data_IF_358192535186
#
_entry.id   IF_358192535186
#
_cell.length_a   1.000
_cell.length_b   1.000
_cell.length_c   1.000
_cell.angle_alpha   90.00
_cell.angle_beta   90.00
_cell.angle_gamma   90.00
#
_symmetry.space_group_name_H-M   'P 1'
#
loop_
_entity.id
_entity.type
_entity.pdbx_description
1 polymer ?
#
# COMPACT_ATOMS: atom_id res chain seq x y z
N UNK A 1 -15.66 -21.83 -4.47
CA UNK A 1 -16.88 -21.37 -4.15
C UNK A 1 -17.00 -19.67 -3.73
N UNK A 2 -16.34 -18.89 -4.27
CA UNK A 2 -16.05 -17.96 -3.74
C UNK A 2 -17.58 -16.78 -3.58
N UNK A 3 -18.19 -16.62 -2.53
CA UNK A 3 -19.24 -15.66 -2.57
C UNK A 3 -18.95 -14.35 -3.26
N UNK A 4 -19.73 -13.65 -3.91
CA UNK A 4 -19.34 -12.72 -4.53
C UNK A 4 -19.71 -11.46 -3.40
N UNK A 5 -19.06 -10.79 -2.74
CA UNK A 5 -19.41 -9.85 -2.01
C UNK A 5 -20.34 -8.90 -2.62
N UNK A 6 -21.47 -8.12 -2.56
CA UNK A 6 -22.47 -7.69 -3.05
C UNK A 6 -21.73 -6.41 -2.60
N UNK A 7 -21.48 -5.21 -3.43
CA UNK A 7 -21.01 -3.92 -2.70
C UNK A 7 -19.54 -3.54 -3.46
N UNK A 8 -18.93 -2.34 -3.24
CA UNK A 8 -17.44 -1.92 -3.05
C UNK A 8 -16.35 -3.09 -2.33
N UNK A 9 -16.41 -3.65 -1.61
CA UNK A 9 -15.65 -4.81 -0.73
C UNK A 9 -15.00 -5.93 -2.14
N UNK A 10 -13.83 -6.11 -1.62
CA UNK A 10 -12.93 -6.90 -2.22
C UNK A 10 -11.99 -7.76 -1.73
N UNK A 11 -11.57 -9.55 -2.31
CA UNK A 11 -10.70 -10.11 -1.42
C UNK A 11 -9.58 -10.03 -2.21
N UNK A 12 -8.29 -9.33 -2.16
CA UNK A 12 -7.13 -9.26 -2.91
C UNK A 12 -6.41 -10.91 -2.50
N UNK A 13 -5.70 -11.28 -3.62
CA UNK A 13 -4.78 -12.67 -3.53
C UNK A 13 -3.81 -12.23 -4.73
N UNK A 14 -2.94 -12.84 -4.85
CA UNK A 14 -1.65 -12.66 -5.57
C UNK A 14 -1.56 -11.20 -6.53
N UNK A 15 -2.33 -10.99 -7.91
CA UNK A 15 -1.52 -9.96 -8.87
C UNK A 15 -1.61 -8.96 -8.44
N UNK A 16 -3.08 -8.44 -7.43
CA UNK A 16 -3.39 -7.10 -7.08
C UNK A 16 -2.66 -7.18 -5.32
N UNK A 17 -2.04 -8.17 -4.58
CA UNK A 17 -1.19 -7.72 -3.35
C UNK A 17 -0.12 -6.84 -3.21
N UNK A 18 -0.27 -6.02 -2.34
CA UNK A 18 0.39 -5.08 -2.18
C UNK A 18 2.14 -5.30 -2.05
N UNK A 19 3.12 -4.80 -2.68
CA UNK A 19 4.66 -5.49 -2.97
C UNK A 19 5.31 -5.50 -1.42
N UNK A 20 5.23 -4.18 -0.93
CA UNK A 20 6.10 -4.43 0.74
C UNK A 20 5.32 -5.27 1.69
N UNK A 21 3.91 -5.44 1.32
CA UNK A 21 3.62 -6.04 2.80
C UNK A 21 3.56 -7.44 2.31
N UNK A 22 3.90 -8.34 1.34
CA UNK A 22 4.25 -9.17 0.70
C UNK A 22 5.66 -9.87 0.71
N UNK A 23 6.32 -8.53 1.31
CA UNK A 23 7.82 -8.81 2.06
C UNK A 23 7.68 -9.12 3.53
N UNK A 24 6.87 -8.84 3.95
CA UNK A 24 6.74 -9.38 5.60
C UNK A 24 6.85 -10.67 6.08
N UNK A 25 7.44 -11.50 7.18
CA UNK A 25 7.65 -12.47 7.16
C UNK A 25 6.20 -12.97 7.61
N UNK A 26 4.81 -12.42 8.31
CA UNK A 26 3.72 -12.93 8.59
C UNK A 26 3.16 -12.17 7.98
N UNK A 27 3.17 -11.31 6.34
CA UNK A 27 2.37 -11.30 5.24
C UNK A 27 1.29 -11.90 5.54
N UNK A 28 -0.67 -11.28 5.85
CA UNK A 28 -1.96 -11.72 5.52
C UNK A 28 -1.90 -12.65 4.40
N UNK A 29 -2.33 -13.99 4.22
CA UNK A 29 -2.77 -14.49 3.49
C UNK A 29 -4.36 -14.07 2.56
N UNK A 30 -4.70 -12.88 3.26
CA UNK A 30 -5.83 -12.95 2.20
C UNK A 30 -6.18 -10.88 2.61
N UNK A 31 -6.59 -10.67 2.04
CA UNK A 31 -7.25 -9.19 2.57
C UNK A 31 -8.80 -8.34 2.01
N UNK A 32 -9.26 -7.96 2.98
CA UNK A 32 -10.69 -7.35 2.59
C UNK A 32 -10.37 -5.89 2.43
N UNK A 33 -11.28 -5.30 1.26
CA UNK A 33 -11.00 -4.37 1.02
C UNK A 33 -11.67 -2.99 0.81
N UNK A 34 -12.46 -2.30 1.13
CA UNK A 34 -13.54 -1.50 1.25
C UNK A 34 -12.92 0.19 0.52
N UNK A 35 -13.12 0.42 -0.88
CA UNK A 35 -12.80 1.82 -1.74
C UNK A 35 -11.62 1.37 -2.40
N UNK A 36 -10.78 1.98 -3.32
CA UNK A 36 -10.03 1.96 -4.08
C UNK A 36 -8.78 0.53 -3.59
N UNK A 37 -8.87 -0.13 -4.34
CA UNK A 37 -7.49 -0.90 -4.48
C UNK A 37 -6.11 -0.84 -4.89
N UNK A 38 -6.06 -0.14 -5.87
CA UNK A 38 -5.18 0.70 -6.24
C UNK A 38 -4.31 2.50 -5.00
N UNK A 39 -5.03 2.56 -4.52
CA UNK A 39 -4.33 3.03 -3.03
C UNK A 39 -3.47 2.34 -2.63
N UNK A 40 -3.15 1.00 -2.75
CA UNK A 40 -2.36 -0.43 -2.04
C UNK A 40 -1.12 -0.07 -2.54
N UNK A 41 -0.86 -0.08 -3.70
CA UNK A 41 0.03 -0.07 -4.89
C UNK A 41 0.83 1.35 -4.99
N UNK A 42 0.15 2.43 -4.09
CA UNK A 42 1.08 3.86 -4.26
C UNK A 42 1.91 3.62 -2.81
N UNK A 43 3.23 4.84 -3.01
CA UNK A 43 3.99 5.06 -1.97
C UNK A 43 3.79 5.00 -0.38
N UNK A 44 3.33 5.04 0.90
CA UNK A 44 3.03 5.00 1.96
C UNK A 44 3.70 5.43 2.71
N UNK A 45 3.49 6.55 3.63
CA UNK A 45 3.89 6.69 4.76
C UNK A 45 2.83 6.04 6.08
N UNK A 46 3.41 5.44 6.83
CA UNK A 46 2.41 5.32 7.96
C UNK A 46 3.12 6.52 9.29
N UNK A 47 1.48 7.07 9.48
CA UNK A 47 1.24 7.82 11.14
C UNK A 47 0.62 6.67 12.03
N UNK A 48 1.37 7.03 13.26
CA UNK A 48 0.96 6.62 14.46
C UNK A 48 1.25 7.18 15.73
N UNK A 49 0.74 7.26 16.97
CA UNK A 49 1.11 7.85 17.73
C UNK A 49 -0.26 7.62 18.62
N UNK A 50 -0.05 8.78 19.60
CA UNK A 50 -1.00 8.20 21.24
C UNK A 50 -2.31 8.81 20.81
N UNK A 51 -3.21 8.21 21.53
CA UNK A 51 -4.44 8.20 21.62
C UNK A 51 -5.30 9.35 22.35
N UNK A 52 -4.16 10.23 23.13
CA UNK A 52 -4.09 10.91 24.43
C UNK A 52 -3.31 12.13 23.43
N UNK A 53 -3.40 12.93 22.43
CA UNK A 53 -2.23 13.72 22.14
C UNK A 53 -2.16 14.85 22.30
N UNK A 54 -1.38 15.69 22.41
CA UNK A 54 -1.31 16.88 22.89
C UNK A 54 -1.66 17.87 21.76
N UNK A 55 -2.40 19.33 22.33
CA UNK A 55 -2.35 20.19 20.62
C UNK A 55 -1.55 20.01 19.77
N UNK A 56 -0.57 19.95 20.07
CA UNK A 56 0.92 19.93 19.34
C UNK A 56 0.95 19.26 18.29
N UNK A 57 0.85 18.08 19.24
CA UNK A 57 0.68 16.08 18.71
C UNK A 57 -0.34 16.61 17.86
N UNK A 58 -1.80 16.75 17.90
CA UNK A 58 -3.07 17.06 16.91
C UNK A 58 -2.19 17.63 16.04
N UNK A 59 -1.65 19.25 15.82
CA UNK A 59 -1.10 20.16 14.90
C UNK A 59 -0.56 19.00 13.85
N UNK A 60 0.69 18.76 14.58
CA UNK A 60 1.76 18.33 13.75
C UNK A 60 1.20 16.92 12.84
N UNK A 61 0.30 16.12 13.33
CA UNK A 61 -0.15 14.95 12.56
C UNK A 61 -1.18 15.07 11.78
N UNK A 62 -1.91 16.72 11.69
CA UNK A 62 -2.89 17.30 10.46
C UNK A 62 -1.73 17.67 9.49
N UNK A 63 -0.83 18.72 9.79
CA UNK A 63 -0.26 19.61 9.06
C UNK A 63 0.78 18.88 8.07
N UNK A 64 1.58 17.39 9.62
CA UNK A 64 2.17 16.80 8.11
C UNK A 64 1.56 15.51 7.55
N UNK A 65 0.61 14.69 7.71
CA UNK A 65 -0.33 13.91 7.18
C UNK A 65 -0.60 14.43 5.68
N UNK A 66 -1.46 16.19 5.88
CA UNK A 66 -1.58 16.82 4.68
C UNK A 66 -0.45 17.48 4.18
N UNK A 67 1.08 17.43 4.40
CA UNK A 67 1.85 17.94 3.22
C UNK A 67 2.53 16.62 3.22
N UNK A 68 2.79 15.67 3.37
CA UNK A 68 2.74 14.19 2.62
C UNK A 68 1.92 13.72 1.74
N UNK A 69 1.03 13.69 1.72
CA UNK A 69 -0.45 13.78 0.84
C UNK A 69 -0.28 14.44 -0.21
N UNK A 70 -0.18 15.85 -0.17
CA UNK A 70 0.00 16.71 -1.64
C UNK A 70 1.29 16.63 -1.93
N UNK A 71 2.42 15.76 -1.34
CA UNK A 71 3.20 15.11 -2.13
C UNK A 71 3.21 14.10 -2.56
N UNK A 72 2.07 13.08 -2.79
CA UNK A 72 1.79 12.15 -3.67
C UNK A 72 2.10 11.02 -3.03
N UNK A 73 2.20 11.03 -1.21
CA UNK A 73 2.59 10.02 -0.26
C UNK A 73 1.19 9.62 -0.08
N UNK A 74 0.38 7.98 -0.19
CA UNK A 74 -0.58 7.30 0.53
C UNK A 74 -0.27 7.93 2.21
N UNK A 75 -0.98 8.09 3.12
CA UNK A 75 -1.32 8.02 4.21
C UNK A 75 -1.93 6.71 5.24
N UNK A 76 -0.86 6.15 5.99
CA UNK A 76 -1.66 4.90 6.43
C UNK A 76 -1.64 5.14 7.77
N UNK A 77 -2.85 4.45 7.82
CA UNK A 77 -2.50 4.49 9.80
C UNK A 77 -3.76 3.56 10.20
N UNK A 78 -3.96 3.47 11.47
CA UNK A 78 -4.76 1.94 12.11
C UNK A 78 -6.16 2.84 12.54
N UNK A 79 -6.62 4.03 12.26
CA UNK A 79 -8.29 4.51 12.40
C UNK A 79 -8.25 4.71 13.82
N UNK A 80 -7.54 4.62 14.63
CA UNK A 80 -7.65 4.64 16.37
C UNK A 80 -7.67 6.19 16.62
N UNK A 81 -8.36 6.40 17.89
CA UNK A 81 -8.25 7.76 18.63
C UNK A 81 -7.55 8.12 18.45
N UNK A 82 -7.21 9.63 18.10
CA UNK A 82 -5.87 10.33 18.41
C UNK A 82 -5.27 10.14 17.55
N UNK A 83 -4.00 10.11 17.23
CA UNK A 83 -3.13 10.92 16.24
C UNK A 83 -3.36 9.84 14.80
N UNK A 84 -3.82 8.43 14.79
CA UNK A 84 -4.30 8.18 13.64
C UNK A 84 -5.44 8.56 12.94
N UNK A 85 -6.74 8.78 13.78
CA UNK A 85 -7.56 9.87 13.14
C UNK A 85 -7.29 11.09 12.66
N UNK A 86 -6.28 12.11 13.70
CA UNK A 86 -6.05 13.45 12.63
C UNK A 86 -5.22 12.92 11.19
N UNK A 87 -4.40 12.30 11.77
CA UNK A 87 -3.64 11.63 10.12
C UNK A 87 -4.41 11.45 8.98
N UNK A 88 -5.86 10.87 9.38
CA UNK A 88 -6.73 10.47 8.17
C UNK A 88 -7.13 11.98 7.60
N UNK A 89 -7.56 12.60 8.64
CA UNK A 89 -7.87 14.03 8.66
C UNK A 89 -7.24 14.71 7.83
N UNK A 90 -5.85 15.30 8.15
CA UNK A 90 -4.78 15.71 7.27
C UNK A 90 -4.77 15.46 6.27
N UNK A 91 -4.83 13.81 5.79
CA UNK A 91 -4.61 13.41 4.41
C UNK A 91 -5.92 13.69 3.58
N UNK A 92 -7.38 13.83 4.44
CA UNK A 92 -8.28 14.03 3.23
C UNK A 92 -9.02 15.57 3.30
N UNK A 93 -7.73 16.31 4.03
CA UNK A 93 -7.81 18.04 3.31
C UNK A 93 -6.48 18.23 2.55
N UNK A 94 -5.78 17.19 1.88
CA UNK A 94 -4.53 17.51 0.79
C UNK A 94 -5.57 17.60 -0.42
N UNK A 95 -4.88 18.12 -1.59
CA UNK A 95 -5.84 18.18 -2.57
C UNK A 95 -5.29 17.39 -3.85
N UNK A 96 -4.49 16.53 -3.78
CA UNK A 96 -4.44 15.68 -4.19
C UNK A 96 -4.18 13.69 -3.40
N UNK A 97 -4.24 13.82 -2.33
CA UNK A 97 -3.72 12.68 -1.44
C UNK A 97 -5.16 11.68 -1.22
N UNK A 98 -3.95 10.67 -0.55
CA UNK A 98 -5.18 9.18 -0.33
C UNK A 98 -4.79 8.95 1.16
N UNK A 99 -5.65 8.19 1.76
CA UNK A 99 -5.70 7.64 2.78
C UNK A 99 -6.07 6.05 3.11
N UNK A 100 -5.02 5.34 3.80
CA UNK A 100 -5.57 3.98 3.71
C UNK A 100 -5.59 3.50 5.36
N UNK A 101 -6.87 2.83 5.70
CA UNK A 101 -7.46 2.85 7.60
C UNK A 101 -7.16 1.36 7.28
N UNK A 102 -6.02 0.79 8.14
CA UNK A 102 -5.84 -0.13 8.51
C UNK A 102 -6.76 -0.74 9.47
N UNK A 103 -7.63 -1.37 9.49
CA UNK A 103 -8.53 -1.87 10.95
C UNK A 103 -7.97 -3.33 11.69
N UNK A 104 -8.65 -3.45 12.65
CA UNK A 104 -8.02 -4.40 13.60
C UNK A 104 -9.74 -5.37 13.56
N UNK A 105 -10.96 -5.11 12.69
CA UNK A 105 -12.15 -5.80 12.83
C UNK A 105 -12.57 -6.29 11.11
N UNK A 106 -13.52 -7.04 11.34
CA UNK A 106 -14.42 -7.34 10.01
C UNK A 106 -14.40 -5.80 9.05
N UNK A 107 -14.47 -6.11 8.03
CA UNK A 107 -14.33 -4.70 7.13
C UNK A 107 -15.44 -4.01 7.08
N UNK A 108 -16.97 -4.61 7.45
CA UNK A 108 -18.16 -4.48 7.86
C UNK A 108 -18.30 -3.18 9.14
N UNK A 109 -17.30 -3.49 9.83
CA UNK A 109 -17.35 -3.05 11.00
C UNK A 109 -15.86 -1.91 11.70
N UNK A 110 -16.16 -0.70 11.42
CA UNK A 110 -15.15 0.74 12.02
C UNK A 110 -14.98 0.22 13.30
N UNK A 111 -14.19 0.80 14.31
CA UNK A 111 -13.94 0.47 15.58
C UNK A 111 -12.12 1.57 15.27
N UNK A 112 -12.94 2.72 16.37
CA UNK A 112 -14.02 2.68 17.00
C UNK A 112 -15.14 3.58 17.00
N UNK A 113 -16.50 3.08 17.49
CA UNK A 113 -17.36 3.84 16.45
C UNK A 113 -17.93 5.26 16.39
N UNK A 114 -16.75 5.99 16.79
CA UNK A 114 -16.75 7.33 16.83
C UNK A 114 -15.94 7.67 15.55
N UNK A 115 -15.73 6.92 14.89
CA UNK A 115 -14.84 6.89 13.51
C UNK A 115 -15.25 6.77 12.62
N UNK A 116 -16.46 6.12 12.68
CA UNK A 116 -18.04 5.54 11.57
C UNK A 116 -18.02 6.55 10.36
N UNK A 117 -18.12 7.93 10.50
CA UNK A 117 -17.99 8.71 9.54
C UNK A 117 -17.20 9.13 9.13
N UNK A 118 -15.53 9.08 9.63
CA UNK A 118 -14.38 9.23 9.36
C UNK A 118 -14.17 7.81 8.37
N UNK A 119 -14.66 7.04 8.78
CA UNK A 119 -14.07 5.62 8.00
C UNK A 119 -15.25 5.69 6.23
N UNK A 120 -16.60 6.44 6.49
CA UNK A 120 -17.04 6.32 5.22
C UNK A 120 -16.49 7.67 4.29
N UNK A 121 -16.01 8.51 5.12
CA UNK A 121 -15.86 9.97 4.57
C UNK A 121 -14.15 9.66 3.48
N UNK A 122 -13.38 8.24 4.34
CA UNK A 122 -11.86 7.92 3.63
C UNK A 122 -12.45 7.30 2.34
N UNK A 123 -13.47 6.60 2.22
CA UNK A 123 -14.41 5.88 1.01
C UNK A 123 -14.64 6.73 -0.42
N UNK A 124 -15.47 7.85 0.53
CA UNK A 124 -15.86 8.46 -0.36
C UNK A 124 -14.85 9.64 -1.09
N UNK A 125 -14.14 9.46 -0.50
CA UNK A 125 -13.15 10.44 -0.68
C UNK A 125 -12.08 9.71 -1.86
N UNK A 126 -12.34 8.60 -2.09
CA UNK A 126 -11.69 7.34 -3.65
C UNK A 126 -10.34 6.80 -2.08
N UNK A 127 -10.36 6.97 -0.86
CA UNK A 127 -9.25 6.55 -0.11
C UNK A 127 -10.23 4.96 0.15
N UNK A 128 -9.13 4.18 1.44
CA UNK A 128 -8.92 2.35 0.94
C UNK A 128 -9.68 2.02 3.02
N UNK A 129 -10.26 1.14 3.04
CA UNK A 129 -10.26 0.74 4.12
C UNK A 129 -9.44 -0.69 3.50
N UNK A 130 -8.77 -1.54 4.79
CA UNK A 130 -8.17 -2.60 4.72
C UNK A 130 -8.21 -3.88 5.65
N UNK A 131 -8.24 -4.56 6.23
CA UNK A 131 -8.23 -5.45 6.89
C UNK A 131 -7.95 -7.16 6.83
N UNK A 132 -7.49 -7.64 7.54
CA UNK A 132 -6.98 -9.10 6.97
C UNK A 132 -8.07 -10.04 8.08
N UNK A 133 -9.00 -9.14 8.90
CA UNK A 133 -10.14 -10.12 9.37
C UNK A 133 -11.50 -10.50 8.74
N UNK A 134 -11.81 -11.17 8.70
CA UNK A 134 -13.30 -11.81 7.80
C UNK A 134 -14.75 -10.77 8.50
N UNK A 135 -15.50 -10.47 7.69
CA UNK A 135 -16.88 -9.47 7.94
C UNK A 135 -17.52 -10.32 9.08
N UNK A 136 -17.66 -9.63 10.29
CA UNK A 136 -18.69 -9.87 11.17
C UNK A 136 -17.84 -9.73 12.29
N UNK A 137 -16.03 -9.73 12.25
CA UNK A 137 -15.51 -9.73 13.67
C UNK A 137 -15.12 -8.98 14.00
N UNK A 138 -15.73 -8.90 15.76
CA UNK A 138 -15.91 -7.54 16.53
C UNK A 138 -14.27 -7.26 16.63
N UNK A 139 -13.89 -6.06 17.17
CA UNK A 139 -12.66 -5.65 18.11
C UNK A 139 -12.52 -5.94 19.10
N UNK A 140 -11.14 -7.31 19.05
CA UNK A 140 -10.64 -8.02 20.11
C UNK A 140 -9.18 -7.20 20.65
N UNK A 141 -8.63 -6.63 22.02
CA UNK A 141 -7.47 -6.42 22.40
C UNK A 141 -6.48 -7.12 21.42
N UNK A 142 -6.36 -8.46 21.27
CA UNK A 142 -5.06 -9.17 20.66
C UNK A 142 -5.27 -8.53 19.05
N UNK A 143 -6.24 -7.97 18.49
CA UNK A 143 -6.45 -8.15 17.30
C UNK A 143 -5.34 -6.62 16.74
N UNK A 144 -5.35 -5.67 18.19
CA UNK A 144 -4.43 -4.51 17.40
C UNK A 144 -3.25 -4.29 16.85
N UNK A 145 -2.37 -4.99 18.07
CA UNK A 145 -1.01 -5.83 17.71
C UNK A 145 -1.07 -6.26 16.37
N UNK A 146 -1.71 -7.38 16.22
CA UNK A 146 -1.87 -8.10 15.01
C UNK A 146 -1.89 -7.20 13.82
N UNK A 147 -2.61 -6.61 14.05
CA UNK A 147 -2.65 -5.37 12.68
C UNK A 147 -1.49 -4.74 12.34
N UNK A 148 -1.43 -4.12 13.63
CA UNK A 148 0.01 -2.79 13.21
C UNK A 148 1.20 -3.30 12.76
N UNK A 149 1.45 -5.10 12.40
CA UNK A 149 2.22 -4.63 11.19
C UNK A 149 2.02 -5.00 9.56
N UNK A 150 0.63 -4.94 9.56
CA UNK A 150 0.28 -4.53 8.37
C UNK A 150 -0.08 -2.84 8.09
N UNK A 151 0.56 -2.33 9.04
CA UNK A 151 0.54 -0.66 8.73
C UNK A 151 1.76 -0.36 8.68
N UNK A 152 2.84 -1.26 9.02
CA UNK A 152 4.15 -0.76 8.82
C UNK A 152 4.49 -1.76 7.72
N UNK A 153 4.13 -3.02 7.14
CA UNK A 153 4.07 -3.68 6.12
C UNK A 153 3.95 -3.23 4.87
N UNK A 154 3.23 -2.19 4.91
CA UNK A 154 2.39 -0.90 3.43
C UNK A 154 3.29 0.08 3.49
N UNK A 155 4.15 0.61 4.36
CA UNK A 155 4.53 2.00 3.91
C UNK A 155 6.11 1.84 4.00
N UNK A 156 6.66 2.48 3.71
CA UNK A 156 7.71 2.45 3.09
C UNK A 156 8.51 2.99 4.47
N UNK A 157 8.24 3.99 5.52
CA UNK A 157 8.42 4.49 6.87
C UNK A 157 7.25 4.64 7.64
N UNK A 158 7.49 4.76 9.39
CA UNK A 158 6.49 4.90 10.18
C UNK A 158 7.22 6.30 10.75
N UNK A 159 6.05 7.34 10.94
CA UNK A 159 6.41 8.66 12.05
C UNK A 159 5.99 8.05 13.27
N UNK A 160 6.21 8.17 14.25
CA UNK A 160 5.84 8.51 15.59
C UNK A 160 5.39 9.86 16.14
N UNK A 161 4.37 10.57 16.02
CA UNK A 161 4.32 12.43 16.29
C UNK A 161 4.57 11.88 17.90
N UNK A 162 3.73 11.01 18.49
CA UNK A 162 3.76 11.55 20.39
C UNK A 162 3.67 10.30 20.31
N UNK A 163 4.23 9.70 21.79
CA UNK A 163 3.78 7.94 22.08
C UNK A 163 4.22 8.29 23.55
N UNK A 164 3.81 7.95 24.39
CA UNK A 164 4.18 7.22 25.96
C UNK A 164 5.06 6.01 25.72
N UNK A 165 5.59 5.59 26.63
CA UNK A 165 6.54 4.83 27.31
C UNK A 165 5.94 3.79 26.80
N UNK A 166 4.59 3.19 27.12
CA UNK A 166 3.69 2.17 27.12
C UNK A 166 2.54 2.30 25.74
N UNK A 167 3.22 3.30 25.06
CA UNK A 167 1.90 3.48 24.01
C UNK A 167 2.06 2.31 22.40
N UNK A 168 1.20 1.81 22.88
CA UNK A 168 0.58 0.23 21.03
C UNK A 168 1.39 1.32 20.22
N UNK A 169 1.62 2.10 19.87
CA UNK A 169 2.36 3.08 18.74
C UNK A 169 3.59 2.73 18.46
N UNK A 170 4.57 2.39 20.06
CA UNK A 170 6.00 1.73 20.05
C UNK A 170 6.20 0.13 19.05
N UNK A 171 4.73 -0.52 19.34
CA UNK A 171 4.78 -1.79 18.78
C UNK A 171 4.87 -1.88 17.55
N UNK A 172 4.13 -0.51 16.60
CA UNK A 172 4.16 -0.47 15.51
C UNK A 172 5.57 -0.23 14.96
N UNK A 173 6.48 0.75 16.11
CA UNK A 173 7.69 1.39 15.25
C UNK A 173 8.41 -0.20 15.33
N UNK A 174 8.57 -0.62 16.50
CA UNK A 174 9.94 -1.81 16.57
C UNK A 174 9.10 -3.45 15.50
N UNK A 175 7.99 -3.28 15.15
CA UNK A 175 7.63 -4.02 14.11
C UNK A 175 8.03 -3.39 12.55
N UNK A 176 8.14 -2.04 12.56
CA UNK A 176 8.99 -1.39 11.01
C UNK A 176 9.80 -2.02 11.07
N UNK A 177 11.37 -1.30 11.81
CA UNK A 177 12.29 -1.92 12.48
C UNK A 177 12.43 -3.43 11.90
N UNK A 178 11.74 -4.63 12.49
CA UNK A 178 11.80 -5.95 12.10
C UNK A 178 11.59 -6.31 10.25
N UNK A 179 10.59 -5.22 10.06
CA UNK A 179 10.44 -5.36 8.50
C UNK A 179 11.55 -4.49 7.44
N UNK A 180 12.52 -4.15 7.96
CA UNK A 180 13.26 -3.27 7.24
C UNK A 180 12.60 -1.76 6.58
N UNK A 181 11.50 -0.87 7.74
CA UNK A 181 11.05 0.24 7.10
C UNK A 181 12.11 0.93 8.13
N UNK A 182 12.37 2.01 7.55
CA UNK A 182 12.26 3.38 8.45
C UNK A 182 11.81 3.85 9.55
N UNK A 183 12.20 4.83 10.50
CA UNK A 183 11.49 4.97 11.71
C UNK A 183 11.42 6.35 12.11
N UNK A 184 10.94 7.55 12.10
CA UNK A 184 10.49 8.49 11.80
C UNK A 184 9.96 8.93 13.40
N UNK A 185 10.70 9.76 14.35
CA UNK A 185 10.01 10.45 15.97
C UNK A 185 9.88 11.37 16.08
N UNK A 186 8.81 12.39 16.35
CA UNK A 186 9.23 14.13 16.74
C UNK A 186 9.91 13.59 17.74
N UNK A 187 10.72 14.87 17.96
CA UNK A 187 10.91 15.02 19.23
C UNK A 187 9.91 15.97 20.32
N UNK A 188 10.10 16.11 21.15
CA UNK A 188 9.48 17.23 22.20
C UNK A 188 10.17 17.23 23.83
N UNK A 189 9.97 18.10 24.96
CA UNK A 189 9.29 17.89 25.80
C UNK A 189 10.07 17.29 26.78
N UNK A 190 11.14 16.88 27.25
CA UNK A 190 11.67 15.69 28.38
C UNK A 190 10.27 15.60 29.18
N UNK A 191 9.85 17.25 29.70
CA UNK A 191 8.69 17.10 30.99
C UNK A 191 7.46 16.37 30.52
N UNK A 192 7.28 16.16 29.66
CA UNK A 192 6.14 15.42 28.47
C UNK A 192 6.61 14.46 28.57
N UNK A 193 4.72 13.42 29.34
CA UNK A 193 4.62 11.82 29.42
C UNK A 193 5.02 11.38 27.75
N UNK A 194 4.54 12.13 26.82
CA UNK A 194 3.62 11.76 25.17
C UNK A 194 4.52 11.92 24.61
N UNK A 195 6.52 12.66 24.77
CA UNK A 195 7.85 12.38 24.38
C UNK A 195 8.19 11.61 24.53
N UNK A 196 8.29 10.83 25.59
CA UNK A 196 8.88 9.67 26.03
C UNK A 196 9.52 8.93 25.43
N UNK A 197 8.12 8.19 24.66
CA UNK A 197 8.27 6.82 23.82
C UNK A 197 9.08 7.90 22.53
N UNK A 198 8.87 8.64 22.07
CA UNK A 198 9.52 8.98 20.76
C UNK A 198 11.43 9.13 21.40
N UNK A 199 11.44 10.00 21.93
CA UNK A 199 12.86 9.96 22.71
C UNK A 199 13.51 8.08 22.86
N UNK A 200 12.32 7.45 23.61
CA UNK A 200 13.44 5.90 23.53
C UNK A 200 13.35 5.72 22.30
N UNK A 201 12.71 5.90 21.43
CA UNK A 201 13.16 5.54 19.53
C UNK A 201 13.90 6.45 18.90
N UNK A 202 14.42 7.41 19.40
CA UNK A 202 15.41 7.78 18.77
C UNK A 202 16.73 7.65 19.08
N UNK A 203 16.62 6.84 20.81
CA UNK A 203 18.04 6.85 21.31
C UNK A 203 18.06 5.14 20.74
N UNK A 204 17.05 4.34 20.25
CA UNK A 204 16.89 3.23 19.40
C UNK A 204 17.74 3.35 18.44
N UNK A 205 17.74 4.41 17.45
CA UNK A 205 18.19 4.22 16.16
C UNK A 205 17.11 4.68 14.95
N UNK A 206 15.88 5.56 15.51
CA UNK A 206 14.99 6.10 14.97
C UNK A 206 15.57 7.69 14.60
N UNK A 207 14.63 7.80 13.30
CA UNK A 207 15.16 9.35 12.60
C UNK A 207 14.66 10.19 13.58
N UNK A 208 15.73 11.21 14.45
CA UNK A 208 14.69 11.87 15.00
C UNK A 208 14.28 13.57 14.12
N UNK A 209 13.14 13.55 13.55
CA UNK A 209 12.80 14.73 12.69
C UNK A 209 11.97 15.81 13.11
N UNK A 210 12.40 17.17 12.81
CA UNK A 210 11.55 18.31 13.56
C UNK A 210 10.91 18.94 12.21
N UNK A 211 10.68 19.06 10.63
CA UNK A 211 10.22 18.93 9.18
C UNK A 211 9.47 17.51 9.00
N UNK A 212 8.73 17.84 7.91
CA UNK A 212 8.01 16.67 7.05
C UNK A 212 9.03 16.34 6.08
N UNK A 213 10.03 17.66 5.24
CA UNK A 213 10.77 17.56 4.58
C UNK A 213 11.95 16.30 4.71
N UNK A 214 12.67 16.67 6.01
CA UNK A 214 13.56 15.90 6.20
C UNK A 214 12.93 14.22 6.28
N UNK A 215 11.56 13.77 6.47
CA UNK A 215 11.19 12.48 6.39
C UNK A 215 11.08 12.28 4.48
N UNK A 216 10.56 12.95 3.98
CA UNK A 216 10.89 12.67 2.22
C UNK A 216 12.35 12.47 1.97
N UNK A 217 12.95 13.02 2.25
CA UNK A 217 14.81 13.36 2.10
C UNK A 217 15.30 11.92 2.62
N UNK A 218 15.06 11.32 4.05
CA UNK A 218 15.84 9.86 4.27
C UNK A 218 14.93 9.35 3.59
N UNK A 219 13.41 8.81 2.52
CA UNK A 219 13.03 7.98 2.33
C UNK A 219 13.09 7.81 0.53
N UNK A 220 14.07 8.72 0.15
CA UNK A 220 14.29 8.79 -1.55
C UNK A 220 15.23 7.48 -1.30
N UNK A 221 16.11 6.99 -0.86
CA UNK A 221 16.64 5.47 -1.42
C UNK A 221 15.58 4.39 -1.18
N UNK A 222 14.63 4.80 -0.02
CA UNK A 222 13.45 3.66 -0.36
C UNK A 222 12.21 3.45 -1.34
N UNK A 223 11.95 5.01 -1.53
CA UNK A 223 11.05 4.85 -2.91
C UNK A 223 11.68 4.61 -3.98
N UNK A 224 12.89 4.93 -4.74
CA UNK A 224 13.86 3.79 -5.47
C UNK A 224 13.49 2.91 -5.97
N UNK A 225 13.88 1.76 -4.59
CA UNK A 225 13.43 0.69 -4.08
C UNK A 225 12.02 0.04 -4.82
N UNK A 226 11.30 0.60 -3.99
CA UNK A 226 9.76 0.87 -4.06
C UNK A 226 9.33 0.66 -5.65
N UNK A 227 9.61 1.59 -6.37
CA UNK A 227 9.57 1.48 -7.84
C UNK A 227 10.11 0.36 -8.73
N UNK A 228 11.62 0.29 -8.23
CA UNK A 228 11.88 -1.12 -8.92
C UNK A 228 11.27 -2.12 -8.52
N UNK A 229 10.40 -2.02 -7.51
CA UNK A 229 10.03 -3.58 -6.82
C UNK A 229 8.21 -3.61 -7.98
N UNK A 230 7.60 -2.50 -8.22
CA UNK A 230 6.74 -2.48 -8.86
C UNK A 230 6.73 -2.97 -10.41
N UNK A 231 7.91 -1.96 -10.69
CA UNK A 231 8.56 -2.92 -12.27
C UNK A 231 8.63 -4.00 -12.29
N UNK A 232 9.20 -4.78 -11.25
CA UNK A 232 9.54 -6.29 -10.78
C UNK A 232 8.33 -7.02 -11.24
N UNK A 233 7.18 -6.58 -10.19
CA UNK A 233 5.57 -7.01 -10.45
C UNK A 233 5.20 -7.16 -11.38
N UNK A 234 5.13 -5.89 -12.23
CA UNK A 234 4.52 -5.94 -13.35
C UNK A 234 5.08 -6.60 -14.53
N UNK A 235 6.56 -7.10 -14.90
CA UNK A 235 6.96 -7.71 -15.73
C UNK A 235 6.72 -8.81 -15.13
N UNK A 236 6.50 -9.63 -14.08
CA UNK A 236 5.86 -10.93 -13.44
C UNK A 236 4.61 -11.64 -13.67
N UNK A 237 4.07 -10.37 -14.22
CA UNK A 237 2.59 -10.65 -14.59
C UNK A 237 2.38 -10.16 -15.78
N UNK A 238 1.97 -10.71 -16.69
CA UNK A 238 2.40 -10.84 -18.57
C UNK A 238 1.62 -9.97 -19.04
N UNK A 239 -0.06 -9.83 -18.27
CA UNK A 239 -1.50 -9.54 -18.57
C UNK A 239 -1.39 -8.26 -18.20
N UNK A 240 -0.19 -7.53 -17.34
CA UNK A 240 -0.70 -6.12 -17.00
C UNK A 240 0.27 -5.13 -17.68
N UNK A 241 -0.18 -4.94 -18.50
CA UNK A 241 0.75 -4.12 -19.89
C UNK A 241 0.64 -4.48 -21.13
N UNK A 242 -0.40 -5.04 -21.32
CA UNK A 242 -0.16 -5.42 -22.92
C UNK A 242 -1.79 -4.77 -23.65
N UNK A 243 -1.13 -3.76 -24.49
CA UNK A 243 -2.32 -3.34 -24.78
C UNK A 243 -3.56 -3.88 -25.80
N UNK A 244 -4.30 -3.15 -26.37
CA UNK A 244 -5.63 -4.03 -26.82
C UNK A 244 -5.25 -5.17 -28.12
N UNK A 245 -4.30 -4.29 -28.79
CA UNK A 245 -3.20 -4.71 -29.92
C UNK A 245 -2.65 -6.25 -29.46
N UNK A 246 -2.10 -6.04 -28.53
CA UNK A 246 -1.23 -7.06 -27.94
C UNK A 246 -1.95 -8.18 -27.43
N UNK A 247 -2.95 -7.70 -26.65
CA UNK A 247 -3.64 -8.64 -26.33
C UNK A 247 -4.52 -9.22 -27.10
N UNK A 248 -5.15 -9.22 -28.25
CA UNK A 248 -5.53 -9.69 -29.57
C UNK A 248 -4.82 -10.68 -30.10
N UNK A 249 -3.62 -10.09 -30.35
CA UNK A 249 -2.77 -11.25 -30.86
C UNK A 249 -2.31 -12.54 -29.97
N UNK A 250 -2.43 -12.25 -28.67
CA UNK A 250 -1.97 -13.25 -27.50
C UNK A 250 -3.64 -14.25 -27.73
N UNK A 251 -4.98 -13.64 -27.80
CA UNK A 251 -5.46 -14.77 -28.01
C UNK A 251 -5.62 -15.70 -29.43
N UNK A 252 -4.98 -15.19 -30.36
CA UNK A 252 -4.98 -15.53 -32.20
C UNK A 252 -3.77 -16.79 -31.54
N UNK A 253 -2.45 -16.76 -30.69
CA UNK A 253 -1.42 -16.99 -31.01
C UNK A 253 -1.80 -18.17 -30.10
N UNK A 254 -1.29 -19.54 -30.35
CA UNK A 254 -1.33 -20.58 -29.75
C UNK A 254 -0.06 -21.35 -28.78
N UNK A 255 -0.55 -22.29 -27.66
CA UNK A 255 0.61 -22.51 -26.97
C UNK A 255 1.68 -24.12 -28.14
N UNK A 256 1.11 -24.08 -29.20
CA UNK A 256 1.59 -24.58 -30.28
C UNK A 256 2.85 -24.00 -31.57
N UNK A 257 3.51 -24.37 -31.51
CA UNK A 257 4.25 -23.22 -32.65
C UNK A 257 3.82 -22.75 -33.84
N UNK A 258 3.60 -22.19 -33.96
CA UNK A 258 2.70 -21.42 -35.44
C UNK A 258 3.77 -20.51 -36.38
N UNK A 259 4.01 -20.68 -37.63
CA UNK A 259 4.90 -19.97 -38.13
C UNK A 259 4.13 -18.78 -38.72
N UNK A 260 4.84 -17.67 -39.04
CA UNK A 260 4.60 -15.93 -38.89
C UNK A 260 3.78 -15.88 -40.57
N UNK A 261 3.58 -17.12 -41.49
CA UNK A 261 2.85 -16.85 -42.60
C UNK A 261 1.30 -17.01 -42.13
N UNK A 262 1.25 -18.24 -41.45
CA UNK A 262 -0.04 -18.59 -40.69
C UNK A 262 -0.68 -17.53 -40.11
N UNK A 263 0.40 -16.61 -39.12
CA UNK A 263 -0.13 -15.48 -38.02
C UNK A 263 -1.14 -14.26 -38.99
N UNK A 264 -0.07 -14.12 -40.04
CA UNK A 264 -0.72 -13.12 -40.84
C UNK A 264 -1.82 -13.28 -41.79
N UNK A 265 -2.19 -15.24 -42.19
CA UNK A 265 -3.43 -15.48 -42.50
C UNK A 265 -4.46 -15.13 -41.73
N UNK A 266 -4.27 -15.57 -39.90
CA UNK A 266 -5.36 -15.58 -38.57
C UNK A 266 -5.92 -14.78 -38.42
N UNK A 267 -4.84 -13.58 -38.33
CA UNK A 267 -4.91 -12.29 -37.68
C UNK A 267 -5.33 -11.30 -38.91
N UNK A 268 -5.34 -11.68 -40.02
CA UNK A 268 -5.92 -10.70 -41.50
C UNK A 268 -4.89 -9.19 -40.96
N UNK A 269 -3.43 -9.29 -40.27
CA UNK A 269 -2.98 -8.25 -39.68
C UNK A 269 -1.69 -7.83 -41.34
N UNK A 270 -1.57 -6.64 -41.97
CA UNK A 270 -0.47 -6.62 -42.60
C UNK A 270 0.65 -6.79 -41.82
N UNK A 271 1.95 -7.67 -42.21
CA UNK A 271 3.11 -7.75 -41.90
C UNK A 271 3.96 -6.82 -41.01
N UNK A 272 3.89 -5.56 -41.84
CA UNK A 272 4.43 -4.51 -41.31
C UNK A 272 3.47 -3.70 -39.51
N UNK A 273 2.35 -4.20 -39.49
CA UNK A 273 1.15 -4.09 -37.86
C UNK A 273 2.01 -5.46 -37.00
N UNK A 274 1.82 -6.84 -37.56
CA UNK A 274 2.20 -7.68 -36.58
C UNK A 274 3.71 -7.68 -36.34
N UNK A 275 4.62 -6.90 -37.11
CA UNK A 275 6.06 -7.59 -36.74
C UNK A 275 6.66 -7.11 -35.31
N UNK A 276 6.44 -5.64 -35.49
CA UNK A 276 5.89 -4.43 -34.02
C UNK A 276 5.76 -5.69 -32.66
N UNK A 277 4.53 -5.49 -33.04
CA UNK A 277 3.80 -6.59 -31.96
C UNK A 277 4.73 -7.46 -31.31
N UNK A 278 4.72 -8.44 -32.42
CA UNK A 278 5.62 -10.20 -31.96
C UNK A 278 6.54 -9.64 -30.99
N UNK A 279 7.30 -8.70 -31.71
CA UNK A 279 8.85 -8.34 -31.16
C UNK A 279 8.52 -7.64 -29.46
N UNK A 280 7.48 -6.81 -29.78
CA UNK A 280 7.01 -6.41 -28.39
C UNK A 280 6.59 -7.10 -27.28
N UNK A 281 5.88 -8.89 -27.75
CA UNK A 281 5.31 -9.56 -26.54
C UNK A 281 6.89 -10.64 -26.92
N UNK A 282 7.69 -10.77 -27.51
CA UNK A 282 9.03 -11.59 -27.63
C UNK A 282 9.71 -10.96 -26.23
N UNK A 283 9.97 -9.52 -26.50
CA UNK A 283 10.43 -9.07 -25.54
C UNK A 283 10.10 -8.51 -23.96
N UNK A 284 8.93 -9.25 -23.59
CA UNK A 284 7.67 -9.33 -22.57
C UNK A 284 7.59 -10.54 -22.28
N UNK A 285 8.32 -11.65 -22.89
CA UNK A 285 8.23 -12.92 -22.61
C UNK A 285 6.61 -13.70 -22.50
N UNK A 286 6.32 -12.55 -23.13
CA UNK A 286 4.54 -13.40 -23.29
C UNK A 286 4.81 -14.76 -24.87
N UNK A 287 6.17 -14.30 -25.67
CA UNK A 287 5.55 -15.52 -26.81
C UNK A 287 7.65 -15.67 -26.78
N UNK A 288 7.59 -16.78 -27.51
CA UNK A 288 8.82 -16.99 -27.53
C UNK A 288 8.83 -17.44 -29.14
N UNK A 289 9.93 -17.03 -29.96
CA UNK A 289 10.70 -17.17 -31.25
C UNK A 289 11.58 -18.25 -31.57
N UNK A 290 11.39 -19.10 -32.40
CA UNK A 290 12.37 -19.96 -33.33
C UNK A 290 12.19 -20.33 -34.18
N UNK A 291 13.28 -19.54 -35.01
CA UNK A 291 13.25 -19.61 -36.52
C UNK A 291 12.26 -19.33 -37.01
N UNK A 292 11.47 -18.45 -36.86
CA UNK A 292 9.93 -18.00 -37.19
C UNK A 292 9.14 -18.72 -37.05
N UNK A 293 9.43 -19.43 -36.56
CA UNK A 293 7.66 -19.87 -35.28
C UNK A 293 7.67 -19.43 -34.23
N UNK A 294 6.55 -18.98 -33.89
CA UNK A 294 5.85 -18.51 -33.26
C UNK A 294 5.07 -18.95 -31.71
N UNK A 295 5.57 -19.15 -30.57
CA UNK A 295 4.29 -19.73 -29.81
C UNK A 295 4.41 -19.15 -28.61
N UNK A 296 3.19 -19.14 -27.75
CA UNK A 296 2.44 -18.50 -26.68
C UNK A 296 3.29 -19.45 -25.57
N UNK A 297 4.03 -18.24 -24.56
CA UNK A 297 4.49 -19.30 -23.10
C UNK A 297 3.71 -18.87 -22.00
N UNK A 298 2.87 -17.73 -22.29
CA UNK A 298 1.45 -17.62 -20.77
C UNK A 298 0.19 -17.33 -21.20
#
# INVERSE_FOLDING_TARGET
IMPSLVGSEMCIRDSDYPPLLKQISRAPPLLYVRGSVTNLHLPQIAIVGSRQMTRSGQQNALTWSRFFADSGFTITSGLALGVDGIAHEGALQASAGSTIAVMATGIDKVYPKRHQKLGDRIVDAGGTLVTEFSPGINPLARHFPQRNRIISGLSLGVLVVEAAIKSGSLITARTALEQNREVFAIPGSIHSPQSKGCHLLIKQGAHLVETADEVIAELGGALGRFDEAIVKQQTKDPKLGLDKIQTELLEILSFDPVPLDTLVEVSKWPIGKLAPVLVSLELSGCIANDNGFYQRLI
#
